data_IF_704993532095
#
_entry.id   IF_704993532095
#
_cell.length_a   1.000
_cell.length_b   1.000
_cell.length_c   1.000
_cell.angle_alpha   90.00
_cell.angle_beta   90.00
_cell.angle_gamma   90.00
#
_symmetry.space_group_name_H-M   'P 1'
#
loop_
_entity.id
_entity.type
_entity.pdbx_description
1 polymer ?
#
# COMPACT_ATOMS: atom_id res chain seq x y z
N UNK A 1 -11.20 41.67 -4.25
CA UNK A 1 -10.39 40.17 -4.22
C UNK A 1 -8.87 40.20 -4.78
N UNK A 2 -8.32 39.65 -4.39
CA UNK A 2 -7.36 39.56 -5.13
C UNK A 2 -7.08 38.55 -6.05
N UNK A 3 -6.97 38.79 -7.49
CA UNK A 3 -7.11 37.32 -8.47
C UNK A 3 -6.00 36.44 -8.73
N UNK A 4 -4.92 37.10 -8.49
CA UNK A 4 -3.56 35.57 -7.81
C UNK A 4 -3.74 35.09 -7.04
N UNK A 5 -4.27 35.04 -6.08
CA UNK A 5 -5.15 34.24 -5.06
C UNK A 5 -5.90 33.31 -5.46
N UNK A 6 -6.65 33.45 -6.75
CA UNK A 6 -7.82 33.19 -7.48
C UNK A 6 -7.30 31.94 -7.96
N UNK A 7 -6.21 32.32 -8.79
CA UNK A 7 -5.88 31.90 -10.05
C UNK A 7 -4.72 30.83 -9.06
N UNK A 8 -3.96 30.66 -8.21
CA UNK A 8 -3.10 30.32 -7.46
C UNK A 8 -4.26 28.67 -6.60
N UNK A 9 -5.28 29.09 -5.92
CA UNK A 9 -6.07 28.22 -4.91
C UNK A 9 -6.66 27.08 -6.59
N UNK A 10 -7.20 27.77 -7.26
CA UNK A 10 -7.61 26.75 -8.71
C UNK A 10 -6.89 25.61 -9.39
N UNK A 11 -5.75 26.50 -9.32
CA UNK A 11 -4.52 25.43 -9.69
C UNK A 11 -4.02 24.38 -8.60
N UNK A 12 -3.76 24.72 -7.38
CA UNK A 12 -3.63 23.71 -6.39
C UNK A 12 -4.55 22.56 -6.22
N UNK A 13 -5.79 23.12 -6.06
CA UNK A 13 -7.49 22.45 -6.58
C UNK A 13 -7.20 20.62 -7.55
N UNK A 14 -7.05 21.57 -8.65
CA UNK A 14 -7.01 21.03 -9.67
C UNK A 14 -5.77 19.95 -9.90
N UNK A 15 -4.54 20.02 -9.49
CA UNK A 15 -3.45 19.74 -8.97
C UNK A 15 -3.29 18.40 -7.99
N UNK A 16 -4.50 19.05 -6.56
CA UNK A 16 -4.51 17.69 -5.48
C UNK A 16 -5.88 16.76 -6.18
N UNK A 17 -6.86 16.98 -6.72
CA UNK A 17 -7.89 16.33 -7.49
C UNK A 17 -7.17 15.31 -7.67
N UNK A 18 -6.07 15.97 -9.32
CA UNK A 18 -5.62 14.83 -10.16
C UNK A 18 -4.88 13.66 -9.28
N UNK A 19 -4.35 14.13 -8.02
CA UNK A 19 -3.78 13.11 -7.34
C UNK A 19 -4.37 12.58 -6.87
N UNK A 20 -5.78 12.25 -6.31
CA UNK A 20 -6.67 11.82 -5.44
C UNK A 20 -7.27 10.84 -6.68
N UNK A 21 -7.20 11.10 -7.59
CA UNK A 21 -8.65 10.55 -8.44
C UNK A 21 -7.87 10.03 -10.09
N UNK A 22 -6.70 10.50 -10.59
CA UNK A 22 -6.03 9.97 -11.69
C UNK A 22 -4.62 9.56 -11.74
N UNK A 23 -4.42 9.81 -10.99
CA UNK A 23 -2.50 9.44 -10.68
C UNK A 23 -2.21 8.06 -10.50
N UNK A 24 -1.24 7.50 -10.87
CA UNK A 24 -0.79 6.20 -10.66
C UNK A 24 -0.96 5.64 -9.28
N UNK A 25 -0.90 6.64 -8.33
CA UNK A 25 -0.64 6.76 -6.99
C UNK A 25 -1.68 7.19 -6.47
N UNK A 26 -2.89 6.70 -7.05
CA UNK A 26 -4.46 7.14 -6.10
C UNK A 26 -4.58 6.25 -5.47
N UNK A 27 -5.56 6.92 -4.57
CA UNK A 27 -6.07 5.94 -3.26
C UNK A 27 -6.65 4.54 -3.46
N UNK A 28 -7.16 4.43 -4.38
CA UNK A 28 -7.63 3.03 -4.83
C UNK A 28 -6.47 2.33 -5.47
N UNK A 29 -5.77 2.41 -6.14
CA UNK A 29 -4.16 1.67 -6.54
C UNK A 29 -3.62 1.46 -5.07
N UNK A 30 -3.46 2.65 -4.41
CA UNK A 30 -2.75 2.11 -3.33
C UNK A 30 -3.29 1.07 -2.23
N UNK A 31 -4.75 1.24 -2.28
CA UNK A 31 -5.46 0.20 -1.04
C UNK A 31 -5.66 -1.15 -1.82
N UNK A 32 -5.47 -1.21 -3.15
CA UNK A 32 -5.34 -2.47 -3.91
C UNK A 32 -3.95 -3.18 -3.71
N UNK A 33 -2.74 -2.34 -4.13
CA UNK A 33 -1.47 -2.66 -3.69
C UNK A 33 -0.97 -3.29 -2.45
N UNK A 34 -1.43 -2.44 -1.69
CA UNK A 34 -0.88 -2.92 -0.37
C UNK A 34 -2.12 -3.95 0.41
N UNK A 35 -3.54 -4.29 -0.39
CA UNK A 35 -4.36 -4.96 -0.10
C UNK A 35 -3.33 -6.85 -0.64
N UNK A 36 -2.80 -6.54 -1.65
CA UNK A 36 -2.29 -7.67 -2.40
C UNK A 36 -0.50 -8.26 -1.83
N UNK A 37 -0.09 -6.93 -1.13
CA UNK A 37 0.79 -7.21 -0.52
C UNK A 37 0.30 -7.81 0.72
N UNK A 38 -0.45 -7.55 1.69
CA UNK A 38 -0.72 -8.31 2.47
C UNK A 38 -1.07 -9.70 2.49
N UNK A 39 -1.92 -9.97 0.83
CA UNK A 39 -2.15 -11.61 0.60
C UNK A 39 -1.01 -12.25 0.41
N UNK A 40 0.11 -11.73 -0.12
CA UNK A 40 1.32 -12.22 -0.74
C UNK A 40 2.11 -12.62 0.17
N UNK A 41 2.19 -11.53 1.55
CA UNK A 41 2.84 -11.89 2.53
C UNK A 41 2.46 -12.98 3.23
N UNK A 42 0.96 -12.96 3.55
CA UNK A 42 0.33 -14.37 4.38
C UNK A 42 0.66 -15.74 3.33
N UNK A 43 0.56 -15.73 2.02
CA UNK A 43 1.45 -16.62 1.93
C UNK A 43 2.73 -17.20 1.74
N UNK A 44 3.59 -16.23 1.82
CA UNK A 44 4.84 -16.48 1.85
C UNK A 44 5.21 -16.92 3.62
N UNK A 45 4.32 -16.81 4.69
CA UNK A 45 4.57 -16.47 6.28
C UNK A 45 4.35 -17.90 6.24
N UNK A 46 2.95 -18.16 5.60
CA UNK A 46 2.67 -19.68 6.11
C UNK A 46 3.47 -20.87 5.08
N UNK A 47 4.12 -20.92 3.69
CA UNK A 47 4.69 -21.22 3.25
C UNK A 47 6.46 -21.19 3.91
N UNK A 48 6.51 -20.26 4.81
CA UNK A 48 7.91 -20.43 5.77
C UNK A 48 7.86 -21.45 6.41
N UNK A 49 6.46 -21.18 7.57
CA UNK A 49 5.88 -21.98 8.63
C UNK A 49 6.16 -23.23 7.83
N UNK A 50 5.21 -23.84 6.82
CA UNK A 50 5.21 -25.34 6.43
C UNK A 50 6.91 -26.04 5.56
N UNK A 51 7.48 -25.26 5.19
CA UNK A 51 8.82 -25.23 5.26
C UNK A 51 10.07 -26.15 6.46
N UNK A 52 9.51 -25.14 7.56
CA UNK A 52 10.09 -25.51 8.64
C UNK A 52 9.44 -26.43 9.64
N UNK A 53 8.20 -26.85 9.08
CA UNK A 53 7.96 -28.15 9.60
C UNK A 53 7.00 -27.59 11.00
N UNK A 54 6.12 -26.22 10.90
CA UNK A 54 5.42 -26.33 11.97
C UNK A 54 3.75 -26.72 11.19
N UNK A 55 3.33 -27.36 12.66
CA UNK A 55 1.83 -28.01 12.08
C UNK A 55 0.78 -26.99 11.79
N UNK A 56 -0.16 -27.48 10.74
CA UNK A 56 -1.30 -26.53 10.15
C UNK A 56 -1.72 -25.28 11.38
N UNK A 57 -1.80 -26.17 12.09
CA UNK A 57 -2.67 -25.27 13.64
C UNK A 57 -1.80 -23.95 13.85
N UNK A 58 -0.71 -23.63 13.67
CA UNK A 58 0.18 -22.68 13.56
C UNK A 58 0.13 -21.54 12.05
N UNK A 59 -0.43 -22.18 11.28
CA UNK A 59 0.23 -21.84 9.94
C UNK A 59 -0.86 -20.49 9.63
N UNK A 60 -1.74 -20.57 10.61
CA UNK A 60 -2.44 -18.82 10.27
C UNK A 60 -1.80 -18.07 10.85
N UNK A 61 -1.11 -18.45 12.08
CA UNK A 61 -0.41 -17.50 12.86
C UNK A 61 0.91 -16.82 11.88
N UNK A 62 1.64 -17.70 11.42
CA UNK A 62 2.34 -17.18 10.40
C UNK A 62 2.21 -16.45 8.92
N UNK A 63 1.11 -16.99 9.03
CA UNK A 63 0.62 -16.26 7.65
C UNK A 63 0.53 -14.70 8.14
N UNK A 64 -0.52 -14.39 8.66
CA UNK A 64 -0.30 -13.54 9.74
C UNK A 64 0.49 -12.01 10.16
N UNK A 65 1.32 -12.86 10.65
CA UNK A 65 2.88 -12.05 10.83
C UNK A 65 3.64 -11.89 9.26
N UNK A 66 3.37 -12.91 8.59
CA UNK A 66 3.59 -12.43 6.60
C UNK A 66 2.91 -11.39 6.30
N UNK A 67 1.78 -11.39 6.51
CA UNK A 67 0.47 -10.44 5.75
C UNK A 67 1.41 -8.40 6.47
N UNK A 68 1.31 -8.64 7.55
CA UNK A 68 2.05 -7.48 8.61
C UNK A 68 3.17 -7.11 7.59
N UNK A 69 4.35 -8.20 7.52
CA UNK A 69 5.85 -7.93 6.77
C UNK A 69 5.63 -7.27 5.53
N UNK A 70 4.25 -8.40 4.59
CA UNK A 70 4.31 -7.75 3.16
C UNK A 70 3.90 -6.12 3.11
N UNK A 71 2.51 -5.59 4.11
CA UNK A 71 2.41 -4.45 4.02
C UNK A 71 3.16 -3.69 4.81
N UNK A 72 4.31 -4.16 5.25
CA UNK A 72 5.36 -2.92 5.94
C UNK A 72 6.24 -2.94 5.20
N UNK A 73 6.45 -3.47 4.46
CA UNK A 73 7.39 -3.43 3.09
C UNK A 73 7.02 -2.63 1.89
N UNK A 74 5.95 -2.82 1.23
CA UNK A 74 5.30 -2.04 0.79
C UNK A 74 4.94 -0.95 0.85
N UNK A 75 4.45 -0.08 2.04
CA UNK A 75 4.57 0.69 2.51
C UNK A 75 5.86 1.73 2.66
N UNK A 76 6.55 0.96 3.10
CA UNK A 76 7.77 1.42 3.09
C UNK A 76 8.97 1.60 1.58
N UNK A 77 8.83 0.60 0.77
CA UNK A 77 9.07 1.31 -0.32
C UNK A 77 7.77 2.14 -0.82
N UNK A 78 7.04 2.25 -1.10
CA UNK A 78 5.79 3.31 -1.66
C UNK A 78 6.33 4.86 -1.06
N UNK A 79 6.56 4.61 0.22
CA UNK A 79 6.89 6.25 0.57
C UNK A 79 8.56 6.56 0.36
N UNK A 80 9.31 5.23 0.11
CA UNK A 80 10.49 5.57 -0.85
C UNK A 80 10.27 6.36 -1.83
N UNK A 81 10.10 5.67 -2.78
CA UNK A 81 10.03 5.74 -4.39
C UNK A 81 8.98 7.02 -4.53
N UNK A 82 8.13 7.45 -3.44
CA UNK A 82 6.58 8.67 -3.16
C UNK A 82 5.94 7.88 -4.56
N UNK A 83 5.44 6.65 -4.63
CA UNK A 83 4.19 6.08 -5.29
C UNK A 83 4.95 5.28 -6.68
N UNK A 84 4.17 4.28 -6.59
CA UNK A 84 4.35 3.93 -8.16
C UNK A 84 2.81 4.16 -9.17
#
# INVERSE_FOLDING_TARGET
MNTKMMEQFHEMDIAMLSSIEGGKNNWQTNVFEGGSAAFGGWGLGTAICAASGVGAPFMGACGYIGAKFGVALWAGVTGATGGF
#
